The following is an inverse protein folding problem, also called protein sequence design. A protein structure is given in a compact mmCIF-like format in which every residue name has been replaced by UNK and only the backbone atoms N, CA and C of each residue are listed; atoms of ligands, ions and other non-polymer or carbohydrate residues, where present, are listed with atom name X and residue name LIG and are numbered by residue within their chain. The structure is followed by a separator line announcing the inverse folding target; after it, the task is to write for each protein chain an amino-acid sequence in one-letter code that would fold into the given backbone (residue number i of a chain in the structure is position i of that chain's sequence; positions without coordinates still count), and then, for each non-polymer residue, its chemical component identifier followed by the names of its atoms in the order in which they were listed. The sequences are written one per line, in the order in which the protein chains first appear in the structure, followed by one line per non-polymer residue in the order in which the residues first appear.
data_IF_508274907331
#
_entry.id   IF_508274907331
#
_cell.length_a   1.000
_cell.length_b   1.000
_cell.length_c   1.000
_cell.angle_alpha   90.00
_cell.angle_beta   90.00
_cell.angle_gamma   90.00
#
_symmetry.space_group_name_H-M   'P 1'
#
loop_
_entity.id
_entity.type
_entity.pdbx_description
1 polymer ?
#
# COMPACT_ATOMS: atom_id res chain seq x y z
N UNK A 1 -8.65 -29.63 -8.54
CA UNK A 1 -7.90 -28.66 -7.78
C UNK A 1 -7.93 -28.41 -6.38
N UNK A 2 -7.39 -28.57 -5.78
CA UNK A 2 -7.40 -28.37 -4.09
C UNK A 2 -7.75 -26.17 -3.75
N UNK A 3 -8.81 -25.78 -3.57
CA UNK A 3 -8.67 -24.47 -3.09
C UNK A 3 -7.66 -24.40 -1.98
N UNK A 4 -6.72 -23.37 -1.43
CA UNK A 4 -6.07 -23.07 -0.43
C UNK A 4 -6.71 -23.02 0.74
N UNK A 5 -6.19 -23.09 1.55
CA UNK A 5 -6.96 -23.19 3.01
C UNK A 5 -7.95 -21.90 3.70
N UNK A 6 -6.56 -20.92 2.89
CA UNK A 6 -7.64 -19.47 3.37
C UNK A 6 -8.33 -18.96 2.37
N UNK A 7 -8.71 -19.58 1.18
CA UNK A 7 -9.60 -19.28 0.13
C UNK A 7 -11.01 -20.20 0.72
N UNK A 8 -10.71 -21.24 1.30
CA UNK A 8 -11.77 -22.06 2.04
C UNK A 8 -12.32 -21.43 3.10
N UNK A 9 -11.41 -20.66 3.61
CA UNK A 9 -12.05 -20.14 5.70
C UNK A 9 -12.95 -18.77 4.97
N UNK A 10 -12.21 -18.05 3.83
CA UNK A 10 -12.47 -16.83 3.40
C UNK A 10 -14.54 -16.38 2.74
N UNK A 11 -14.12 -17.92 2.13
CA UNK A 11 -15.59 -18.42 1.15
C UNK A 11 -16.89 -18.58 2.86
N UNK A 12 -16.13 -19.17 3.54
CA UNK A 12 -17.20 -19.75 4.65
C UNK A 12 -17.63 -18.82 5.72
N UNK A 13 -16.56 -17.62 5.90
CA UNK A 13 -16.71 -16.26 6.43
C UNK A 13 -17.94 -15.75 5.64
N UNK A 14 -17.73 -15.39 4.68
CA UNK A 14 -18.08 -14.57 3.27
C UNK A 14 -19.84 -15.04 3.63
N UNK A 15 -19.94 -16.78 3.58
CA UNK A 15 -21.33 -17.17 3.61
C UNK A 15 -22.10 -17.21 4.50
N UNK A 16 -21.61 -16.62 5.84
CA UNK A 16 -21.96 -16.74 7.32
C UNK A 16 -21.59 -15.16 7.17
N UNK A 17 -21.77 -14.10 6.38
CA UNK A 17 -21.83 -12.98 6.12
C UNK A 17 -21.48 -11.92 6.58
N UNK A 18 -20.15 -12.16 6.85
CA UNK A 18 -18.63 -11.41 7.11
C UNK A 18 -18.33 -11.05 6.03
N UNK A 19 -17.79 -9.85 6.18
CA UNK A 19 -17.71 -8.39 4.79
C UNK A 19 -16.23 -7.66 5.76
N UNK A 20 -15.77 -7.90 6.45
CA UNK A 20 -14.49 -7.17 6.58
C UNK A 20 -13.96 -8.30 6.99
N UNK A 21 -12.64 -8.05 6.09
CA UNK A 21 -11.02 -9.29 5.63
C UNK A 21 -9.95 -8.76 5.50
N UNK A 22 -9.88 -7.44 6.34
CA UNK A 22 -8.22 -6.51 6.28
C UNK A 22 -7.10 -6.89 6.97
N UNK A 23 -7.91 -7.95 8.08
CA UNK A 23 -6.65 -9.06 8.77
C UNK A 23 -6.16 -10.03 7.73
N UNK A 24 -6.81 -10.55 6.65
CA UNK A 24 -6.50 -11.91 6.07
C UNK A 24 -5.12 -11.63 5.00
N UNK A 25 -4.04 -12.84 5.43
CA UNK A 25 -2.82 -13.10 4.81
C UNK A 25 -3.36 -13.79 3.32
N UNK A 26 -3.48 -13.43 2.67
CA UNK A 26 -4.05 -13.46 0.92
C UNK A 26 -2.79 -13.71 0.02
N UNK A 27 -1.94 -13.44 0.34
CA UNK A 27 -0.45 -13.15 -0.48
C UNK A 27 -0.68 -14.61 -1.09
N UNK A 28 -0.72 -14.91 -2.84
CA UNK A 28 -0.64 -16.08 -3.27
C UNK A 28 -1.78 -16.61 -3.56
N UNK A 29 -2.93 -16.46 -2.83
CA UNK A 29 -4.15 -16.96 -2.19
C UNK A 29 -4.39 -17.21 -4.17
N UNK A 30 -4.70 -18.83 -3.77
CA UNK A 30 -5.88 -19.44 -5.21
C UNK A 30 -7.30 -19.04 -4.53
N UNK A 31 -7.74 -17.78 -5.11
CA UNK A 31 -9.37 -17.15 -4.66
C UNK A 31 -10.19 -17.46 -5.86
N UNK A 32 -10.14 -17.85 -7.40
CA UNK A 32 -10.69 -18.05 -8.34
C UNK A 32 -12.33 -18.07 -8.32
N UNK A 33 -13.12 -17.33 -9.32
CA UNK A 33 -14.37 -17.36 -9.11
C UNK A 33 -15.03 -17.40 -7.43
N UNK A 34 -14.69 -17.11 -7.10
CA UNK A 34 -15.41 -16.48 -5.28
C UNK A 34 -16.03 -15.15 -5.89
N UNK A 35 -17.33 -15.38 -5.05
CA UNK A 35 -18.04 -14.13 -4.96
C UNK A 35 -17.49 -13.08 -3.34
N UNK A 36 -16.93 -12.20 -4.11
CA UNK A 36 -16.34 -11.32 -2.75
C UNK A 36 -17.40 -9.61 -3.05
N UNK A 37 -18.47 -9.53 -3.07
CA UNK A 37 -19.03 -8.85 -3.54
C UNK A 37 -19.24 -7.85 -2.38
N UNK A 38 -19.20 -6.86 -2.17
CA UNK A 38 -19.76 -5.70 -1.03
C UNK A 38 -18.46 -6.09 0.05
N UNK A 39 -17.14 -6.37 0.38
CA UNK A 39 -16.41 -6.70 0.89
C UNK A 39 -15.32 -5.79 1.27
N UNK A 40 -14.77 -5.45 2.43
CA UNK A 40 -13.99 -4.57 2.98
C UNK A 40 -12.14 -5.38 2.77
N UNK A 41 -11.68 -5.05 2.02
CA UNK A 41 -10.23 -5.72 2.11
C UNK A 41 -9.26 -4.64 1.72
N UNK A 42 -9.61 -3.33 2.50
CA UNK A 42 -8.72 -2.55 2.49
C UNK A 42 -7.17 -2.68 2.83
N UNK A 43 -5.99 -2.52 2.09
CA UNK A 43 -4.89 -2.61 2.82
C UNK A 43 -4.24 -4.11 2.73
N UNK A 44 -5.20 -4.82 2.20
CA UNK A 44 -4.91 -6.85 2.44
C UNK A 44 -3.96 -6.59 0.97
N UNK A 45 -2.96 -7.80 1.75
CA UNK A 45 -1.95 -8.11 0.48
C UNK A 45 -2.66 -9.29 -0.41
N UNK A 46 -3.35 -9.26 -1.47
CA UNK A 46 -3.30 -9.94 -2.37
C UNK A 46 -2.35 -10.31 -3.36
N UNK A 47 -0.86 -9.72 -3.44
CA UNK A 47 0.10 -9.72 -4.24
C UNK A 47 0.36 -11.24 -5.02
N UNK A 48 0.40 -11.11 -5.55
CA UNK A 48 0.73 -12.43 -6.96
C UNK A 48 -0.32 -13.55 -6.92
N UNK A 49 -1.65 -13.18 -5.76
CA UNK A 49 -3.25 -13.99 -5.78
C UNK A 49 -3.55 -14.14 -7.69
N UNK A 50 -4.66 -15.62 -7.33
CA UNK A 50 -5.19 -15.84 -8.33
C UNK A 50 -6.24 -15.03 -8.30
N UNK A 51 -7.07 -14.56 -8.98
CA UNK A 51 -7.94 -13.82 -8.86
C UNK A 51 -9.21 -14.06 -9.76
N UNK A 52 -8.78 -14.80 -10.67
CA UNK A 52 -9.75 -14.78 -12.15
C UNK A 52 -11.16 -15.06 -11.89
N UNK A 53 -11.82 -14.21 -12.27
CA UNK A 53 -13.41 -14.86 -12.65
C UNK A 53 -13.78 -14.46 -11.09
N UNK A 54 -13.37 -13.35 -9.97
CA UNK A 54 -13.67 -13.40 -8.97
C UNK A 54 -14.94 -11.88 -9.05
N UNK A 55 -15.92 -12.15 -8.04
CA UNK A 55 -16.51 -10.81 -8.54
C UNK A 55 -16.13 -10.16 -7.04
N UNK A 56 -15.82 -8.96 -7.15
CA UNK A 56 -15.91 -8.00 -6.68
C UNK A 56 -16.22 -6.37 -6.59
N UNK A 57 -18.28 -7.01 -6.97
CA UNK A 57 -18.85 -5.87 -7.27
C UNK A 57 -19.03 -5.40 -5.89
N UNK A 58 -18.35 -3.79 -5.93
CA UNK A 58 -18.88 -2.63 -5.28
C UNK A 58 -18.05 -2.94 -3.76
N UNK A 59 -17.02 -3.62 -3.89
CA UNK A 59 -15.88 -4.24 -2.74
C UNK A 59 -14.62 -2.56 -2.55
N UNK A 60 -14.33 -2.50 -1.51
CA UNK A 60 -13.44 -1.23 -1.28
C UNK A 60 -12.28 -2.29 -0.94
N UNK A 61 -11.13 -1.92 -2.00
CA UNK A 61 -10.05 -2.26 -2.48
C UNK A 61 -9.60 -1.15 -2.07
N UNK A 62 -9.54 -0.06 -1.04
CA UNK A 62 -8.59 0.92 -1.33
C UNK A 62 -7.17 0.64 -0.25
N UNK A 63 -6.02 1.28 -0.88
CA UNK A 63 -4.76 0.80 -0.55
C UNK A 63 -4.38 -0.45 -0.29
N UNK A 64 -5.17 -1.52 -1.15
CA UNK A 64 -4.83 -2.68 -1.36
C UNK A 64 -3.54 -2.82 -2.07
N UNK A 65 -2.54 -4.30 -1.66
CA UNK A 65 -1.56 -4.74 -2.74
C UNK A 65 -2.00 -5.51 -3.53
N UNK A 66 -2.00 -5.44 -4.88
CA UNK A 66 -2.39 -6.45 -5.72
C UNK A 66 -1.57 -6.54 -7.01
N UNK A 67 -0.08 -6.55 -6.25
CA UNK A 67 1.11 -6.61 -7.68
C UNK A 67 0.76 -7.82 -8.19
N UNK A 68 0.86 -7.75 -9.67
CA UNK A 68 1.18 -9.20 -10.25
C UNK A 68 0.33 -10.27 -9.98
N UNK A 69 -1.09 -9.94 -9.32
CA UNK A 69 -2.08 -10.66 -9.32
C UNK A 69 -3.23 -10.99 -10.73
N UNK A 70 -3.66 -11.77 -10.54
CA UNK A 70 -4.15 -12.22 -11.68
C UNK A 70 -5.44 -12.37 -11.76
N UNK A 71 -6.37 -11.06 -11.80
CA UNK A 71 -7.43 -10.67 -12.36
C UNK A 71 -8.23 -10.91 -13.52
N UNK A 72 -7.54 -11.71 -14.26
CA UNK A 72 -8.38 -11.78 -15.78
C UNK A 72 -9.84 -12.33 -15.53
N UNK A 73 -10.54 -11.51 -16.31
CA UNK A 73 -11.85 -11.63 -16.06
C UNK A 73 -12.58 -11.00 -14.78
N UNK A 74 -12.01 -10.87 -13.90
CA UNK A 74 -12.67 -10.12 -12.81
C UNK A 74 -14.03 -9.48 -13.20
N UNK A 75 -14.91 -8.84 -12.09
CA UNK A 75 -15.72 -8.03 -11.50
C UNK A 75 -15.23 -7.36 -10.53
N UNK A 76 -15.03 -5.72 -11.46
CA UNK A 76 -14.70 -4.42 -10.12
C UNK A 76 -15.79 -3.75 -10.55
N UNK A 77 -17.06 -4.09 -10.86
CA UNK A 77 -18.30 -2.89 -11.24
C UNK A 77 -18.65 -2.02 -10.01
N UNK A 78 -18.28 -1.03 -9.92
CA UNK A 78 -18.13 -0.21 -9.11
C UNK A 78 -17.30 -0.67 -7.79
N UNK A 79 -16.51 -1.22 -7.30
CA UNK A 79 -15.64 -1.38 -6.98
C UNK A 79 -14.39 0.09 -6.63
N UNK A 80 -14.08 0.21 -5.29
CA UNK A 80 -13.18 1.15 -4.72
C UNK A 80 -11.62 0.55 -4.54
N UNK A 81 -10.68 1.31 -5.35
CA UNK A 81 -9.19 0.74 -5.69
C UNK A 81 -8.47 2.05 -5.48
N UNK A 82 -9.32 3.36 -4.94
CA UNK A 82 -8.27 4.36 -4.72
C UNK A 82 -6.57 3.88 -4.08
N UNK A 83 -6.08 4.74 -4.48
CA UNK A 83 -4.49 4.36 -3.69
C UNK A 83 -3.82 2.90 -3.75
N UNK A 84 -4.24 1.98 -4.58
CA UNK A 84 -4.17 0.50 -4.56
C UNK A 84 -3.17 -0.05 -5.43
N UNK A 85 -2.18 -0.72 -5.22
CA UNK A 85 -1.58 -1.09 -5.71
C UNK A 85 -1.64 -2.12 -6.39
N UNK A 86 -1.45 -1.51 -8.22
CA UNK A 86 -1.51 -2.59 -9.63
C UNK A 86 -0.69 -2.48 -10.06
N UNK A 87 0.36 -2.80 -10.05
CA UNK A 87 2.04 -2.71 -10.72
C UNK A 87 2.07 -4.19 -11.38
N UNK A 88 2.13 -4.22 -12.65
CA UNK A 88 2.13 -5.40 -13.51
C UNK A 88 0.77 -6.16 -13.21
N UNK A 89 -0.42 -5.88 -12.62
CA UNK A 89 -1.77 -6.51 -12.27
C UNK A 89 -1.84 -7.06 -14.09
N UNK A 90 -2.58 -8.25 -13.72
CA UNK A 90 -3.52 -8.67 -15.20
C UNK A 90 -5.00 -8.87 -15.00
N UNK A 91 -5.24 -7.47 -15.84
CA UNK A 91 -6.78 -6.96 -15.75
C UNK A 91 -7.20 -7.08 -17.05
N UNK A 92 -6.92 -8.67 -17.19
CA UNK A 92 -7.43 -8.51 -19.14
C UNK A 92 -8.43 -9.73 -18.74
N UNK A 93 -9.72 -8.59 -19.91
CA UNK A 93 -11.04 -9.10 -20.11
C UNK A 93 -11.73 -9.16 -19.09
N UNK A 94 -11.07 -7.74 -17.93
CA UNK A 94 -12.10 -7.61 -16.56
C UNK A 94 -13.12 -6.49 -17.13
N UNK A 95 -14.16 -6.36 -15.92
CA UNK A 95 -15.40 -5.73 -16.43
C UNK A 95 -14.74 -4.52 -14.69
N UNK A 96 -14.48 -3.75 -15.09
CA UNK A 96 -14.11 -2.52 -14.51
C UNK A 96 -15.09 -0.96 -14.59
N UNK A 97 -16.54 -1.39 -15.07
CA UNK A 97 -17.14 -0.21 -15.25
C UNK A 97 -17.97 0.74 -13.89
N UNK A 98 -17.27 1.85 -13.97
CA UNK A 98 -17.84 2.52 -12.80
C UNK A 98 -16.32 2.67 -11.50
N UNK A 99 -15.48 1.66 -11.95
CA UNK A 99 -14.71 1.22 -10.48
C UNK A 99 -13.70 3.05 -10.39
N UNK A 100 -13.36 2.67 -9.19
CA UNK A 100 -12.48 3.85 -8.79
C UNK A 100 -10.93 3.34 -8.47
N UNK A 101 -10.39 4.02 -9.40
CA UNK A 101 -8.64 3.83 -9.27
C UNK A 101 -8.23 5.14 -9.14
N UNK A 102 -8.67 6.27 -8.64
CA UNK A 102 -8.29 7.24 -8.52
C UNK A 102 -6.89 7.06 -7.32
N UNK A 103 -5.49 7.47 -7.72
CA UNK A 103 -4.18 7.69 -7.29
C UNK A 103 -3.73 6.22 -7.44
N UNK A 104 -4.41 5.23 -8.23
CA UNK A 104 -3.83 4.32 -7.79
C UNK A 104 -2.72 4.06 -8.72
N UNK A 105 -2.01 2.64 -8.58
CA UNK A 105 -0.88 2.58 -9.20
C UNK A 105 -0.53 1.16 -10.26
N UNK A 106 -0.63 1.62 -11.34
CA UNK A 106 -0.98 0.53 -12.52
C UNK A 106 0.22 0.57 -13.53
N UNK A 107 1.28 1.26 -13.13
CA UNK A 107 2.58 0.75 -13.49
C UNK A 107 3.17 -0.47 -14.56
N UNK A 108 3.06 -0.68 -15.32
CA UNK A 108 3.05 -1.99 -16.27
C UNK A 108 2.10 -2.91 -16.46
N UNK A 109 0.86 -2.21 -15.84
CA UNK A 109 -0.44 -3.49 -15.76
C UNK A 109 -0.91 -4.02 -17.43
N UNK A 110 -1.53 -5.08 -17.26
CA UNK A 110 -2.08 -5.79 -18.47
C UNK A 110 -3.54 -5.57 -18.44
N UNK A 111 -3.68 -4.23 -19.09
CA UNK A 111 -5.22 -3.66 -19.21
C UNK A 111 -5.99 -4.23 -20.37
N UNK A 112 -5.28 -5.29 -21.33
CA UNK A 112 -6.23 -5.35 -22.66
C UNK A 112 -7.49 -6.08 -22.47
N UNK A 113 -8.37 -5.40 -23.53
CA UNK A 113 -9.59 -5.86 -23.77
C UNK A 113 -10.68 -5.43 -22.75
N UNK A 114 -10.30 -4.69 -21.66
CA UNK A 114 -11.28 -4.27 -20.18
C UNK A 114 -11.69 -3.31 -20.50
N UNK A 115 -13.17 -3.36 -19.71
CA UNK A 115 -14.08 -2.57 -19.86
C UNK A 115 -13.99 -1.57 -18.47
N UNK A 116 -13.49 -0.22 -19.26
CA UNK A 116 -13.37 0.84 -17.97
C UNK A 116 -14.03 2.05 -18.14
N UNK A 117 -15.39 2.02 -18.71
CA UNK A 117 -16.08 3.17 -18.99
C UNK A 117 -16.78 3.43 -17.41
N UNK A 118 -16.91 4.72 -17.60
CA UNK A 118 -17.14 5.70 -16.04
C UNK A 118 -15.93 5.60 -15.36
N UNK A 119 -15.09 4.22 -15.52
CA UNK A 119 -14.20 4.20 -14.20
C UNK A 119 -13.11 5.79 -13.86
N UNK A 120 -12.69 5.75 -12.90
CA UNK A 120 -12.12 6.61 -11.91
C UNK A 120 -10.41 6.57 -12.23
N UNK A 121 -9.51 7.66 -13.14
CA UNK A 121 -8.32 7.38 -12.92
C UNK A 121 -7.69 8.87 -12.49
N UNK A 122 -8.60 9.46 -12.00
CA UNK A 122 -7.84 10.67 -11.43
C UNK A 122 -6.55 10.57 -10.36
N UNK A 123 -5.56 11.46 -10.82
CA UNK A 123 -4.07 10.94 -9.69
C UNK A 123 -3.24 9.50 -10.66
N UNK A 124 -3.85 8.53 -11.28
CA UNK A 124 -3.60 6.98 -11.21
C UNK A 124 -2.23 7.32 -12.31
N UNK A 125 -1.30 6.15 -11.89
CA UNK A 125 -0.13 5.79 -12.69
C UNK A 125 -0.47 5.16 -13.43
N UNK A 126 -0.40 4.94 -15.24
CA UNK A 126 -0.58 4.11 -16.19
C UNK A 126 0.58 3.62 -17.15
N UNK A 127 1.57 4.25 -17.01
CA UNK A 127 3.34 3.94 -17.30
C UNK A 127 3.84 2.92 -17.88
N UNK A 128 3.93 2.44 -18.67
CA UNK A 128 3.85 1.49 -19.40
C UNK A 128 2.76 0.05 -19.67
N UNK A 129 1.63 0.91 -18.78
CA UNK A 129 0.69 -0.03 -19.32
C UNK A 129 -0.48 0.00 -20.38
N UNK A 130 -0.82 -1.67 -20.66
CA UNK A 130 -1.13 -2.79 -21.80
C UNK A 130 -2.63 -1.96 -21.81
N UNK A 131 -3.01 -1.32 -22.69
CA UNK A 131 -4.51 -0.54 -22.98
C UNK A 131 -5.36 -1.45 -24.70
N UNK A 132 -4.35 -1.84 -24.73
CA UNK A 132 -4.80 -2.38 -26.57
C UNK A 132 -6.52 -3.41 -25.91
N UNK A 133 -7.29 -2.77 -27.02
CA UNK A 133 -8.57 -3.18 -26.84
C UNK A 133 -9.28 -2.57 -25.51
N UNK A 134 -8.93 -1.90 -24.90
CA UNK A 134 -9.45 -1.50 -23.58
C UNK A 134 -10.78 -0.35 -24.04
N UNK A 135 -11.75 -0.29 -23.35
CA UNK A 135 -12.82 0.77 -23.62
C UNK A 135 -12.53 1.68 -22.19
N UNK A 136 -12.44 2.50 -22.68
CA UNK A 136 -12.26 3.84 -22.21
C UNK A 136 -13.43 4.85 -21.78
N UNK A 137 -14.16 4.41 -22.89
CA UNK A 137 -15.23 5.93 -23.31
C UNK A 137 -15.92 6.18 -21.95
N UNK A 138 -15.83 7.51 -21.61
CA UNK A 138 -16.49 8.35 -20.57
C UNK A 138 -15.45 8.59 -18.90
N UNK A 139 -14.46 7.65 -19.18
CA UNK A 139 -13.56 7.24 -17.92
C UNK A 139 -13.03 8.77 -17.62
N UNK A 140 -12.50 9.09 -16.89
CA UNK A 140 -12.43 10.29 -16.11
C UNK A 140 -10.81 10.61 -15.89
N UNK A 141 -10.18 11.02 -15.90
CA UNK A 141 -8.50 11.33 -15.64
C UNK A 141 -8.15 13.40 -15.02
N UNK A 142 -7.18 13.61 -14.88
CA UNK A 142 -6.64 14.59 -14.82
C UNK A 142 -5.04 15.16 -14.60
N UNK A 143 -5.06 16.40 -14.50
CA UNK A 143 -3.40 16.81 -14.89
C UNK A 143 -2.57 15.95 -13.62
N UNK A 144 -3.00 15.17 -12.75
CA UNK A 144 -2.02 14.80 -11.99
C UNK A 144 -2.13 12.92 -12.47
N UNK A 145 -2.85 12.47 -13.69
CA UNK A 145 -2.93 11.25 -14.33
C UNK A 145 -1.63 10.62 -15.03
N UNK A 146 -1.01 10.06 -14.96
CA UNK A 146 0.29 9.76 -15.99
C UNK A 146 0.33 8.38 -16.26
N UNK A 147 0.01 8.94 -18.23
CA UNK A 147 -0.09 8.13 -19.18
C UNK A 147 1.57 7.98 -19.91
N UNK A 148 1.63 6.71 -20.44
CA UNK A 148 2.80 6.77 -21.54
C UNK A 148 2.56 8.26 -22.31
N UNK A 149 3.60 8.66 -23.12
CA UNK A 149 3.91 10.12 -23.89
C UNK A 149 2.91 9.82 -25.49
N UNK A 150 2.69 8.09 -25.48
CA UNK A 150 1.91 7.76 -26.62
C UNK A 150 1.23 7.42 -26.44
N UNK A 151 0.17 7.66 -25.60
CA UNK A 151 -1.16 7.52 -24.95
C UNK A 151 -1.99 8.97 -25.32
N UNK A 152 -3.16 9.02 -25.73
CA UNK A 152 -4.00 10.32 -25.76
C UNK A 152 -5.47 9.88 -25.70
N UNK A 153 -5.72 10.37 -24.19
CA UNK A 153 -6.93 10.04 -23.97
C UNK A 153 -8.31 10.74 -24.00
N UNK A 154 -7.61 11.79 -24.94
CA UNK A 154 -9.17 11.96 -25.87
C UNK A 154 -9.33 11.84 -26.72
N UNK A 155 -8.45 10.35 -27.85
CA UNK A 155 -9.01 9.86 -28.42
C UNK A 155 -9.12 8.37 -27.98
N UNK A 156 -9.06 8.30 -26.71
CA UNK A 156 -10.00 7.05 -26.13
C UNK A 156 -11.42 7.84 -25.00
N UNK A 157 -11.65 8.81 -26.19
CA UNK A 157 -13.02 9.43 -25.36
C UNK A 157 -12.99 9.35 -23.84
N UNK A 158 -11.92 9.55 -23.32
CA UNK A 158 -12.15 9.88 -21.69
C UNK A 158 -12.19 11.10 -21.48
N UNK A 159 -12.99 11.27 -20.22
CA UNK A 159 -13.45 13.06 -19.81
C UNK A 159 -12.30 13.43 -19.17
N UNK A 160 -11.93 14.70 -18.89
CA UNK A 160 -10.98 15.96 -17.93
C UNK A 160 -12.12 15.51 -17.12
N UNK A 161 -11.49 15.59 -15.99
CA UNK A 161 -12.14 16.28 -14.55
C UNK A 161 -11.57 17.32 -13.95
N UNK A 162 -11.66 18.79 -14.02
CA UNK A 162 -10.96 19.76 -14.14
C UNK A 162 -10.54 20.18 -11.99
N UNK A 163 -9.69 19.79 -12.04
CA UNK A 163 -9.38 20.06 -10.51
C UNK A 163 -9.64 21.40 -10.47
N UNK A 164 -9.73 22.21 -10.59
CA UNK A 164 -9.75 23.75 -10.36
C UNK A 164 -11.39 24.29 -10.51
N UNK A 165 -12.41 23.50 -10.75
CA UNK A 165 -13.75 23.95 -9.99
C UNK A 165 -14.02 23.60 -8.87
N UNK A 166 -13.68 23.83 -7.59
CA UNK A 166 -14.22 24.14 -6.53
C UNK A 166 -15.82 25.73 -7.22
N UNK A 167 -16.76 25.16 -7.38
CA UNK A 167 -17.57 25.73 -7.64
C UNK A 167 -18.09 26.16 -5.86
N UNK A 168 -17.94 27.49 -5.22
CA UNK A 168 -18.71 28.20 -4.71
C UNK A 168 -20.41 28.39 -5.03
N UNK A 169 -20.83 27.58 -5.11
CA UNK A 169 -22.07 27.70 -4.99
C UNK A 169 -23.14 26.24 -5.03
N UNK A 170 -23.29 26.00 -3.96
CA UNK A 170 -24.45 24.69 -3.23
C UNK A 170 -24.92 25.32 -1.34
N UNK A 171 -25.82 26.24 -1.63
CA UNK A 171 -26.25 26.49 -0.38
C UNK A 171 -27.58 25.58 -0.92
N UNK A 172 -27.72 24.77 -0.20
CA UNK A 172 -29.00 23.87 0.76
C UNK A 172 -28.77 22.74 0.79
N UNK A 173 -28.98 22.38 1.93
CA UNK A 173 -29.85 21.29 2.91
C UNK A 173 -29.22 19.78 2.17
N UNK A 174 -28.66 18.88 2.38
CA UNK A 174 -28.64 18.02 3.79
C UNK A 174 -27.89 17.42 4.48
N UNK A 175 -28.81 17.58 5.99
CA UNK A 175 -27.86 17.27 6.98
C UNK A 175 -27.60 15.87 7.29
N UNK A 176 -26.22 15.71 6.38
CA UNK A 176 -25.61 14.44 6.86
C UNK A 176 -23.98 14.59 7.48
N UNK A 177 -24.21 14.67 8.68
CA UNK A 177 -23.46 14.37 10.20
C UNK A 177 -21.97 13.97 9.06
N UNK A 178 -21.37 15.03 8.86
CA UNK A 178 -19.55 14.90 8.67
C UNK A 178 -19.51 14.26 9.95
N UNK A 179 -18.60 13.43 10.02
CA UNK A 179 -18.13 12.30 11.05
C UNK A 179 -16.86 13.31 10.66
N UNK A 180 -16.43 13.50 11.63
CA UNK A 180 -15.46 14.00 12.35
C UNK A 180 -13.78 13.36 11.32
N UNK A 181 -13.63 13.75 10.56
CA UNK A 181 -12.32 13.01 10.00
C UNK A 181 -11.16 13.30 11.19
N UNK A 182 -10.51 11.90 11.29
CA UNK A 182 -9.70 12.06 12.34
C UNK A 182 -8.17 12.42 11.81
N UNK A 183 -7.98 13.21 12.92
CA UNK A 183 -6.77 13.99 12.45
C UNK A 183 -5.85 12.87 12.45
N UNK A 184 -5.31 12.61 11.46
CA UNK A 184 -4.18 11.56 10.99
C UNK A 184 -3.24 12.39 11.09
N UNK A 185 -2.31 12.34 11.91
CA UNK A 185 -0.67 13.38 12.85
C UNK A 185 -0.38 13.15 11.47
N UNK A 186 0.17 14.31 10.90
CA UNK A 186 1.17 14.34 9.57
C UNK A 186 2.74 13.83 10.11
N UNK A 187 3.16 12.81 9.93
CA UNK A 187 4.42 12.12 10.00
C UNK A 187 4.93 12.73 8.88
N UNK A 188 5.96 13.65 8.93
CA UNK A 188 7.20 13.79 7.97
C UNK A 188 8.14 12.82 7.38
N UNK A 189 8.34 13.39 6.54
CA UNK A 189 9.75 12.10 5.74
C UNK A 189 10.75 12.04 6.94
N UNK A 190 11.17 13.22 7.50
CA UNK A 190 12.76 13.21 8.36
C UNK A 190 12.49 12.37 9.32
N UNK A 191 11.40 12.49 10.17
CA UNK A 191 10.77 11.75 11.46
C UNK A 191 11.01 9.89 10.86
N UNK A 192 10.60 9.80 9.60
CA UNK A 192 10.69 8.27 9.08
C UNK A 192 12.02 7.86 9.01
N UNK A 193 12.87 8.83 8.44
CA UNK A 193 14.27 8.13 8.06
C UNK A 193 14.83 8.36 8.99
N UNK A 194 14.34 8.64 10.14
CA UNK A 194 15.14 8.75 12.06
C UNK A 194 14.71 6.84 12.10
N UNK A 195 13.06 6.63 12.08
CA UNK A 195 12.55 5.04 12.43
C UNK A 195 13.82 4.73 11.40
N UNK A 196 13.57 4.55 10.14
CA UNK A 196 14.22 3.54 8.98
C UNK A 196 16.23 3.45 9.79
N UNK A 197 16.64 4.95 10.13
CA UNK A 197 18.24 4.60 10.58
C UNK A 197 18.41 4.08 11.97
N UNK A 198 17.07 3.87 12.87
CA UNK A 198 16.85 3.16 13.82
C UNK A 198 17.09 1.56 13.87
N UNK A 199 16.08 1.34 13.10
CA UNK A 199 15.62 -0.14 12.44
C UNK A 199 17.29 -0.75 11.72
N UNK A 200 17.58 -0.14 10.92
CA UNK A 200 19.11 -0.40 10.84
C UNK A 200 20.19 -0.40 11.59
N UNK A 201 20.73 0.58 12.28
CA UNK A 201 21.24 0.24 13.14
C UNK A 201 20.84 -0.84 13.92
N UNK A 202 20.21 -1.12 14.68
CA UNK A 202 19.79 -2.08 15.85
C UNK A 202 19.98 -3.32 14.92
N UNK A 203 19.16 -3.44 13.25
CA UNK A 203 19.53 -4.66 12.79
C UNK A 203 21.20 -5.17 12.58
N UNK A 204 22.00 -3.60 12.04
CA UNK A 204 23.44 -3.88 11.69
C UNK A 204 24.31 -4.78 13.12
N UNK A 205 23.72 -4.46 14.14
CA UNK A 205 24.42 -4.56 15.56
C UNK A 205 23.89 -6.89 15.82
N UNK A 206 23.51 -6.54 15.27
CA UNK A 206 22.64 -8.18 15.32
C UNK A 206 23.11 -9.17 14.06
N UNK A 207 22.54 -8.60 13.00
CA UNK A 207 23.05 -9.38 11.52
C UNK A 207 24.35 -9.02 10.64
N UNK A 208 24.70 -7.78 10.96
CA UNK A 208 25.98 -7.41 10.54
C UNK A 208 25.06 -6.43 8.80
N UNK A 209 26.25 -6.03 8.25
CA UNK A 209 25.79 -4.66 7.17
C UNK A 209 25.22 -5.46 6.21
N UNK A 210 26.24 -6.67 5.70
CA UNK A 210 25.09 -7.17 3.86
C UNK A 210 24.39 -7.93 4.44
N UNK A 211 23.70 -8.11 5.43
CA UNK A 211 22.62 -9.26 5.80
C UNK A 211 21.32 -8.01 6.47
N UNK A 212 21.51 -7.02 6.57
CA UNK A 212 20.89 -5.65 6.89
C UNK A 212 20.33 -4.92 5.71
N UNK A 213 21.23 -4.60 4.87
CA UNK A 213 21.14 -4.46 3.34
C UNK A 213 19.98 -4.97 2.61
N UNK A 214 20.89 -6.53 2.46
CA UNK A 214 19.63 -7.65 1.39
C UNK A 214 18.38 -7.75 2.65
N UNK A 215 18.15 -7.76 3.76
CA UNK A 215 16.43 -7.29 4.28
C UNK A 215 15.96 -6.51 3.61
N UNK A 216 16.68 -5.06 4.12
CA UNK A 216 15.82 -4.05 3.58
C UNK A 216 15.68 -3.98 2.05
N UNK A 217 16.76 -4.37 1.11
CA UNK A 217 15.95 -4.48 -0.24
C UNK A 217 14.86 -5.35 -0.62
N UNK A 218 14.97 -6.91 0.25
CA UNK A 218 14.22 -8.07 0.11
C UNK A 218 12.46 -7.97 0.63
N UNK A 219 12.71 -6.85 1.42
CA UNK A 219 11.47 -6.36 2.06
C UNK A 219 10.70 -5.28 1.55
N UNK A 220 11.40 -4.63 0.76
CA UNK A 220 11.30 -3.55 -0.12
C UNK A 220 9.58 -3.51 -1.14
N UNK A 221 8.84 -3.16 -0.74
CA UNK A 221 7.38 -3.17 -1.74
C UNK A 221 8.09 -2.60 -3.34
N UNK A 222 7.77 -3.43 -4.33
CA UNK A 222 8.03 -2.87 -5.67
C UNK A 222 7.11 -1.19 -5.94
N UNK A 223 7.66 -0.02 -5.46
CA UNK A 223 6.86 0.91 -5.96
C UNK A 223 8.01 2.03 -5.87
N UNK A 224 7.66 2.69 -7.57
CA UNK A 224 8.46 3.26 -7.74
C UNK A 224 8.66 4.85 -7.43
N UNK A 225 7.99 5.18 -6.24
CA UNK A 225 8.13 6.48 -5.44
C UNK A 225 9.32 5.87 -3.88
N UNK A 226 9.34 4.86 -4.03
CA UNK A 226 10.20 4.08 -3.00
C UNK A 226 11.25 3.76 -3.38
N UNK A 227 12.09 4.05 -4.67
CA UNK A 227 12.94 4.06 -5.15
C UNK A 227 13.98 5.40 -5.03
N UNK A 228 12.88 6.44 -4.52
CA UNK A 228 13.88 7.53 -3.60
C UNK A 228 14.65 7.37 -2.71
N UNK A 229 14.72 6.02 -2.19
CA UNK A 229 15.39 5.76 -0.42
C UNK A 229 16.51 4.73 -1.51
N UNK A 230 17.43 5.01 -1.03
CA UNK A 230 19.04 4.50 -1.10
C UNK A 230 19.91 4.47 0.55
N UNK A 231 20.21 3.15 0.49
CA UNK A 231 21.01 2.73 1.28
C UNK A 231 22.73 3.19 1.14
N UNK A 232 23.47 3.81 2.17
CA UNK A 232 24.63 4.42 1.30
C UNK A 232 25.56 3.21 2.16
N UNK A 233 26.89 3.63 2.06
CA UNK A 233 27.72 2.80 2.45
C UNK A 233 28.21 2.44 4.11
N UNK A 234 27.68 3.06 4.47
CA UNK A 234 27.82 3.50 6.01
C UNK A 234 26.50 2.75 6.65
N UNK A 235 25.66 2.14 5.44
CA UNK A 235 24.06 1.27 5.65
C UNK A 235 23.25 2.18 6.52
N UNK A 236 23.61 3.26 6.13
CA UNK A 236 21.78 4.39 6.85
C UNK A 236 20.95 4.33 5.21
N UNK A 237 20.24 4.55 5.35
CA UNK A 237 18.68 5.30 4.65
C UNK A 237 18.66 6.48 4.34
N UNK A 238 18.55 6.70 3.16
CA UNK A 238 18.83 8.03 2.95
C UNK A 238 17.50 8.49 2.02
N UNK A 239 16.83 9.37 1.90
CA UNK A 239 16.07 9.65 0.48
C UNK A 239 16.37 10.75 -0.44
N UNK A 240 16.45 10.16 -1.92
CA UNK A 240 16.41 11.38 -2.55
C UNK A 240 14.98 12.52 -3.08
N UNK A 241 15.17 13.54 -2.47
CA UNK A 241 14.01 14.20 -2.33
C UNK A 241 13.75 15.28 -1.66
N UNK A 242 12.71 16.34 -1.32
CA UNK A 242 12.23 17.52 -0.51
C UNK A 242 11.75 16.51 0.58
N UNK A 243 12.64 16.68 2.15
CA UNK A 243 12.30 16.04 3.36
C UNK A 243 11.16 16.38 4.00
N UNK A 244 10.50 17.89 3.56
CA UNK A 244 9.74 18.55 4.36
C UNK A 244 8.06 17.92 4.20
N UNK A 245 8.24 17.01 2.86
CA UNK A 245 6.86 16.24 2.05
C UNK A 245 6.04 15.82 2.93
N UNK A 246 4.97 16.27 3.55
CA UNK A 246 3.95 15.57 4.72
C UNK A 246 3.48 14.35 3.26
N UNK A 247 3.83 12.94 3.78
CA UNK A 247 3.03 11.75 3.38
C UNK A 247 2.23 12.00 3.07
N UNK A 248 1.55 11.50 1.82
CA UNK A 248 -0.11 11.07 1.86
C UNK A 248 -0.45 9.89 2.28
N UNK A 249 -1.21 9.10 2.64
CA UNK A 249 -1.75 7.94 3.59
C UNK A 249 -1.27 7.14 2.92
N UNK A 250 -1.49 6.81 1.72
CA UNK A 250 -0.87 5.75 0.89
C UNK A 250 0.92 5.61 1.20
N UNK A 251 1.24 6.78 0.91
CA UNK A 251 2.60 6.81 1.02
C UNK A 251 3.32 5.96 2.33
N UNK A 252 2.70 6.43 3.52
CA UNK A 252 3.09 6.09 4.58
C UNK A 252 2.54 4.54 4.93
N UNK A 253 1.50 4.53 4.46
CA UNK A 253 0.89 2.54 4.28
C UNK A 253 2.08 1.49 3.80
N UNK A 254 2.45 1.86 2.56
CA UNK A 254 3.70 1.84 1.86
C UNK A 254 4.91 1.55 2.64
N UNK A 255 5.40 2.63 3.39
CA UNK A 255 6.57 3.01 4.34
C UNK A 255 6.01 1.44 5.45
N UNK A 256 4.81 1.71 5.76
CA UNK A 256 4.66 0.23 6.77
C UNK A 256 4.58 -1.02 6.88
N UNK A 257 4.37 -0.81 5.51
CA UNK A 257 4.34 -2.31 4.83
C UNK A 257 5.89 -2.65 4.71
N UNK A 258 6.65 -1.66 4.35
CA UNK A 258 8.38 -2.26 4.22
C UNK A 258 8.94 -2.26 5.44
N UNK A 259 8.72 -1.53 6.33
CA UNK A 259 9.06 -1.87 7.82
C UNK A 259 8.49 -3.10 8.73
N UNK A 260 7.71 -3.45 8.46
CA UNK A 260 6.77 -4.80 8.85
C UNK A 260 7.35 -6.22 8.17
N UNK A 261 7.42 -6.30 6.99
CA UNK A 261 8.05 -7.18 6.52
C UNK A 261 9.96 -7.35 6.87
N UNK A 262 10.57 -6.22 6.78
CA UNK A 262 12.00 -5.70 7.78
C UNK A 262 12.00 -6.57 8.65
N UNK A 263 11.13 -5.91 9.51
CA UNK A 263 11.09 -6.27 10.91
C UNK A 263 10.95 -8.30 10.78
N UNK A 264 9.65 -8.39 10.06
CA UNK A 264 9.40 -10.29 9.82
C UNK A 264 10.74 -10.83 9.45
N UNK A 265 11.26 -10.47 8.40
CA UNK A 265 12.53 -11.04 7.70
C UNK A 265 13.87 -10.73 9.00
N UNK A 266 14.17 -10.09 9.93
CA UNK A 266 15.15 -10.41 10.99
C UNK A 266 14.54 -10.97 11.84
N UNK A 267 13.16 -11.04 12.47
CA UNK A 267 12.65 -12.01 12.92
C UNK A 267 12.61 -13.37 13.06
N UNK A 268 13.44 -13.57 12.09
CA UNK A 268 13.64 -14.83 11.12
C UNK A 268 14.89 -15.61 11.91
N UNK A 269 15.58 -14.83 11.96
CA UNK A 269 16.76 -15.12 12.00
C UNK A 269 17.10 -14.78 13.89
N UNK A 270 16.79 -13.21 14.22
CA UNK A 270 17.00 -13.22 15.63
C UNK A 270 15.56 -13.10 16.60
N UNK A 271 15.26 -14.06 17.48
CA UNK A 271 14.03 -14.64 18.12
C UNK A 271 13.45 -13.73 18.85
N UNK A 272 14.24 -12.28 19.21
CA UNK A 272 13.85 -11.57 19.87
C UNK A 272 13.60 -10.32 19.39
N UNK A 273 14.01 -10.20 17.95
CA UNK A 273 14.30 -8.99 16.87
C UNK A 273 13.44 -7.79 17.47
N UNK A 274 11.79 -8.02 17.36
CA UNK A 274 11.22 -6.89 17.63
C UNK A 274 11.03 -6.73 19.28
N UNK A 275 11.56 -7.38 19.85
CA UNK A 275 11.75 -6.76 21.59
C UNK A 275 13.24 -5.63 21.66
N UNK A 276 14.29 -5.73 20.63
CA UNK A 276 14.65 -5.00 20.79
C UNK A 276 14.98 -3.99 20.28
N UNK A 277 13.89 -3.34 19.24
CA UNK A 277 13.50 -2.49 18.39
C UNK A 277 12.52 -1.18 19.24
N UNK A 278 12.85 -0.14 19.58
CA UNK A 278 12.50 1.12 20.15
C UNK A 278 10.69 0.67 19.79
N UNK A 279 9.96 0.17 20.60
CA UNK A 279 8.44 -0.17 20.16
C UNK A 279 7.79 1.13 20.08
N UNK A 280 7.65 2.20 20.72
CA UNK A 280 6.75 4.07 20.70
C UNK A 280 7.33 4.32 19.07
N UNK A 281 8.59 4.34 18.78
CA UNK A 281 8.88 4.58 17.40
C UNK A 281 8.50 3.95 16.25
N UNK A 282 8.49 2.56 16.20
CA UNK A 282 8.21 1.64 15.46
C UNK A 282 6.25 1.48 15.19
N UNK A 283 5.63 1.82 16.95
CA UNK A 283 4.49 1.79 16.46
C UNK A 283 3.99 2.90 16.07
N UNK A 284 4.47 4.25 16.18
CA UNK A 284 3.76 5.20 15.63
C UNK A 284 3.88 4.98 13.41
N UNK A 285 4.37 3.75 13.01
CA UNK A 285 4.33 3.42 12.16
C UNK A 285 3.51 2.18 11.84
N UNK A 286 3.61 1.41 12.48
CA UNK A 286 3.10 0.01 12.45
C UNK A 286 1.42 0.05 12.84
N UNK A 287 0.86 0.41 13.84
CA UNK A 287 -0.20 0.24 14.54
C UNK A 287 -1.32 1.55 13.75
N UNK A 288 -0.83 2.62 12.90
CA UNK A 288 -2.29 2.65 12.23
C UNK A 288 -3.30 3.67 12.95
N UNK A 289 -2.88 3.23 14.29
CA UNK A 289 -3.81 3.95 15.37
C UNK A 289 -2.96 5.07 16.12
N UNK A 290 -2.75 6.35 15.50
CA UNK A 290 -2.50 7.09 16.17
C UNK A 290 -3.10 8.84 17.06
N UNK A 291 -4.17 7.48 17.21
CA UNK A 291 -5.72 8.73 18.31
C UNK A 291 -5.44 8.98 19.72
N UNK A 292 -4.35 7.60 20.34
CA UNK A 292 -4.65 7.95 21.29
C UNK A 292 -3.40 8.70 22.12
N UNK A 293 -2.58 8.84 21.91
CA UNK A 293 -1.22 9.71 22.41
C UNK A 293 -1.27 11.15 22.43
N UNK A 294 -1.85 12.18 22.80
CA UNK A 294 -1.93 13.32 23.34
C UNK A 294 -0.68 14.33 23.77
N UNK A 295 0.69 13.12 24.21
CA UNK A 295 1.72 13.90 24.48
C UNK A 295 3.34 13.58 23.68
N UNK A 296 3.01 14.22 22.51
CA UNK A 296 4.33 14.85 21.69
C UNK A 296 5.26 15.34 21.79
N UNK A 297 4.68 16.42 23.28
CA UNK A 297 5.98 17.23 23.59
C UNK A 297 7.21 16.61 24.26
N UNK A 298 7.23 15.11 24.40
CA UNK A 298 8.55 14.76 24.99
C UNK A 298 9.07 13.68 24.31
N UNK A 299 9.65 13.54 23.25
CA UNK A 299 10.70 12.61 22.55
C UNK A 299 11.73 13.55 23.43
N UNK A 300 12.97 12.57 23.94
CA UNK A 300 13.95 12.81 24.54
C UNK A 300 15.05 12.96 23.24
N UNK A 301 15.12 14.61 23.45
CA UNK A 301 16.81 14.69 22.75
C UNK A 301 17.89 14.09 23.14
N UNK A 302 17.89 13.46 21.80
CA UNK A 302 19.51 12.51 21.76
C UNK A 302 20.62 12.79 22.77
N UNK A 303 19.99 11.89 23.96
CA UNK A 303 21.25 11.47 24.91
C UNK A 303 22.22 10.40 24.17
N UNK A 304 23.15 10.84 24.30
CA UNK A 304 24.67 10.59 24.07
C UNK A 304 24.21 8.61 24.14
N UNK A 305 24.35 7.37 23.41
CA UNK A 305 24.41 6.43 23.57
C UNK A 305 25.87 6.13 24.11
N UNK A 306 26.45 6.63 24.86
CA UNK A 306 27.63 6.10 25.48
C UNK A 306 27.67 5.42 27.27
N UNK A 307 26.25 5.19 27.64
CA UNK A 307 26.19 4.24 28.70
C UNK A 307 24.94 3.55 28.79
N UNK A 308 25.18 2.22 28.53
CA UNK A 308 24.71 0.86 27.85
C UNK A 308 25.84 0.27 28.68
N UNK A 309 25.89 -0.65 29.88
CA UNK A 309 26.52 -1.08 30.81
C UNK A 309 27.23 -2.15 29.84
N UNK A 310 28.41 -3.10 29.85
CA UNK A 310 29.13 -3.86 29.74
C UNK A 310 28.67 -5.08 30.57
N UNK A 311 27.66 -5.02 30.81
CA UNK A 311 27.51 -6.10 32.32
C UNK A 311 26.74 -7.12 31.57
N UNK A 312 26.28 -8.15 30.32
CA UNK A 312 26.15 -8.98 30.31
C UNK A 312 26.47 -9.73 28.89
N UNK A 313 28.14 -9.90 28.96
CA UNK A 313 28.44 -10.63 27.82
C UNK A 313 29.64 -11.50 28.59
N UNK A 314 29.21 -12.50 29.62
CA UNK A 314 29.91 -13.82 29.73
C UNK A 314 28.50 -14.70 29.47
N UNK A 315 28.46 -15.97 29.30
CA UNK A 315 28.24 -16.92 28.99
C UNK A 315 27.38 -17.18 27.44
N UNK A 316 28.49 -17.51 26.75
CA UNK A 316 28.53 -18.55 25.78
C UNK A 316 30.02 -18.74 25.18
N UNK A 317 30.71 -19.29 26.01
CA UNK A 317 31.80 -20.24 25.65
C UNK A 317 32.02 -21.44 26.34
N UNK A 318 31.22 -22.70 25.41
CA UNK A 318 31.79 -24.12 25.49
C UNK A 318 30.43 -24.52 24.26
#
# INVERSE_FOLDING_TARGET
MFQSQEAIDLKEKYEKGQRNFQEFQLRRADLRGLNLSYTDFRGVDLSYANLREVDFTGADLRDAYLNEADLTGVNLTGANLEGASLIKIYLIKANCYQTDFSEAYLTGAYLTKSDFKEAKFNGAYLNSAKLSGAKLEDAYYDDQTRFDTSFNPKTALMKIKDSKKKSFNDSESSVFKVKKRTYIPTITLDKLLDIFNHLTAVSRRYLGKTMTQKYWESSRPLFEWLDNFEMTTSAEITFKGELDTVLSPTKLQWLQAWVKSFIENCSQIVQNYPEMIDRQLVNLLIAGDLTKNNNMDSLPKSQNLSSINSNHLTLLSI
#
